data_IF_183045610460
#
_entry.id   IF_183045610460
#
_cell.length_a   1.000
_cell.length_b   1.000
_cell.length_c   1.000
_cell.angle_alpha   90.00
_cell.angle_beta   90.00
_cell.angle_gamma   90.00
#
_symmetry.space_group_name_H-M   'P 1'
#
loop_
_entity.id
_entity.type
_entity.pdbx_description
1 polymer ?
#
# COMPACT_ATOMS: atom_id res chain seq x y z
N UNK A 1 -16.60 1.93 32.65
CA UNK A 1 -16.74 0.25 31.94
C UNK A 1 -15.60 1.16 30.73
N UNK A 2 -14.30 0.60 31.33
CA UNK A 2 -12.63 0.83 30.15
C UNK A 2 -13.19 0.12 28.83
N UNK A 3 -13.32 0.32 27.41
CA UNK A 3 -13.53 -0.22 26.32
C UNK A 3 -12.20 -0.85 26.31
N UNK A 4 -11.91 -2.15 26.36
CA UNK A 4 -10.75 -2.46 26.09
C UNK A 4 -10.20 -2.17 24.34
N UNK A 5 -9.17 -1.76 24.12
CA UNK A 5 -8.28 -1.55 22.99
C UNK A 5 -8.16 -2.89 22.83
N UNK A 6 -8.57 -3.24 21.88
CA UNK A 6 -8.12 -4.69 20.85
C UNK A 6 -7.27 -4.32 19.71
N UNK A 7 -6.10 -3.64 20.17
CA UNK A 7 -5.13 -3.80 19.44
C UNK A 7 -4.24 -5.42 19.12
N UNK A 8 -3.44 -5.27 18.42
CA UNK A 8 -2.70 -6.74 18.58
C UNK A 8 -1.84 -6.67 19.66
N UNK A 9 -1.60 -7.59 20.96
CA UNK A 9 -0.36 -7.40 21.67
C UNK A 9 0.32 -8.11 20.67
N UNK A 10 1.86 -7.87 20.84
CA UNK A 10 2.61 -7.99 20.04
C UNK A 10 3.60 -8.80 21.66
N UNK A 11 3.53 -10.24 21.35
CA UNK A 11 4.45 -10.69 21.67
C UNK A 11 5.79 -10.75 21.18
N UNK A 12 6.84 -10.54 21.94
CA UNK A 12 8.13 -9.99 21.48
C UNK A 12 8.86 -11.39 21.35
N UNK A 13 7.95 -12.16 21.38
CA UNK A 13 9.00 -13.53 20.78
C UNK A 13 8.73 -14.10 19.26
N UNK A 14 7.71 -13.12 18.50
CA UNK A 14 8.07 -13.52 17.24
C UNK A 14 9.03 -12.49 16.12
N UNK A 15 10.39 -13.54 15.96
CA UNK A 15 11.14 -12.94 15.68
C UNK A 15 10.66 -12.00 13.92
N UNK A 16 10.11 -11.25 14.33
CA UNK A 16 9.82 -10.32 13.23
C UNK A 16 11.22 -9.32 13.05
N UNK A 17 11.82 -10.32 11.48
CA UNK A 17 12.98 -9.33 11.15
C UNK A 17 12.96 -8.14 11.09
N UNK A 18 13.69 -7.71 12.35
CA UNK A 18 13.99 -6.30 12.37
C UNK A 18 15.11 -5.92 10.55
N UNK A 19 13.68 -5.60 9.90
CA UNK A 19 14.65 -4.77 8.45
C UNK A 19 14.81 -3.15 9.12
N UNK A 20 16.38 -2.98 9.26
CA UNK A 20 16.64 -1.57 9.82
C UNK A 20 16.13 -0.52 8.87
N UNK A 21 15.45 0.26 9.81
CA UNK A 21 14.90 1.15 8.86
C UNK A 21 15.53 2.44 8.10
N UNK A 22 15.91 2.04 7.15
CA UNK A 22 16.58 2.65 6.19
C UNK A 22 17.54 2.37 5.09
N UNK A 23 17.61 1.02 4.66
CA UNK A 23 18.24 0.98 3.76
C UNK A 23 17.53 0.41 2.47
N UNK A 24 16.09 -0.01 3.03
CA UNK A 24 15.20 -0.48 1.17
C UNK A 24 14.85 0.05 0.67
N UNK A 25 14.29 1.33 0.62
CA UNK A 25 13.56 2.60 -0.09
C UNK A 25 13.88 2.66 -0.93
N UNK A 26 15.56 2.74 -1.23
CA UNK A 26 16.05 3.49 -2.49
C UNK A 26 16.21 2.84 -3.71
N UNK A 27 16.57 1.78 -3.45
CA UNK A 27 17.15 0.64 -4.42
C UNK A 27 16.32 0.05 -5.28
N UNK A 28 14.91 -0.38 -5.26
CA UNK A 28 13.81 -0.85 -5.63
C UNK A 28 13.25 0.00 -6.34
N UNK A 29 13.22 1.25 -6.44
CA UNK A 29 12.39 2.19 -7.51
C UNK A 29 13.26 2.52 -8.29
N UNK A 30 14.45 2.51 -8.83
CA UNK A 30 15.79 3.09 -9.92
C UNK A 30 15.81 1.95 -11.07
N UNK A 31 15.17 0.83 -10.46
CA UNK A 31 15.82 -0.09 -11.16
C UNK A 31 14.94 -0.70 -12.11
N UNK A 32 13.37 -0.33 -12.40
CA UNK A 32 12.40 -0.91 -13.45
C UNK A 32 11.74 -0.08 -14.11
N UNK A 33 12.53 1.35 -14.64
CA UNK A 33 12.10 2.63 -15.60
C UNK A 33 13.32 2.17 -16.80
N UNK A 34 13.86 1.07 -16.95
CA UNK A 34 14.81 0.44 -18.18
C UNK A 34 14.04 -0.73 -18.81
N UNK A 35 12.66 -0.56 -19.49
CA UNK A 35 12.34 -1.65 -20.81
C UNK A 35 10.88 -1.66 -20.93
N UNK A 36 10.29 -0.13 -21.87
CA UNK A 36 9.04 -0.28 -22.59
C UNK A 36 9.41 0.67 -23.52
N UNK A 37 10.53 0.56 -24.32
CA UNK A 37 10.84 0.57 -26.06
C UNK A 37 9.28 0.10 -26.93
N UNK A 38 8.42 0.01 -26.90
CA UNK A 38 7.83 -0.87 -28.32
C UNK A 38 7.54 -0.12 -29.00
N UNK A 39 8.42 -0.41 -30.18
CA UNK A 39 8.37 -0.19 -31.60
C UNK A 39 6.40 -0.42 -32.63
N UNK A 40 5.81 0.11 -32.85
CA UNK A 40 4.91 -0.18 -33.50
C UNK A 40 5.03 -0.79 -35.44
N UNK A 41 4.93 -2.12 -35.42
CA UNK A 41 4.84 -2.57 -36.57
C UNK A 41 3.65 -3.14 -36.60
N UNK A 42 3.06 -2.90 -37.58
CA UNK A 42 1.49 -3.31 -38.37
C UNK A 42 1.68 -4.76 -38.68
N UNK A 43 0.20 -4.96 -38.30
CA UNK A 43 -0.36 -5.35 -39.07
C UNK A 43 -1.55 -6.82 -39.27
N UNK A 44 -2.82 -6.55 -39.00
CA UNK A 44 -4.60 -7.59 -39.27
C UNK A 44 -4.27 -8.80 -38.92
N UNK A 45 -5.21 -8.97 -38.31
CA UNK A 45 -5.86 -10.50 -38.08
C UNK A 45 -6.81 -10.55 -36.76
N UNK A 46 -8.43 -10.18 -37.00
CA UNK A 46 -9.74 -10.88 -36.30
C UNK A 46 -9.93 -10.18 -35.11
N UNK A 47 -11.32 -9.53 -35.41
CA UNK A 47 -11.69 -9.09 -34.11
C UNK A 47 -12.59 -9.55 -32.97
N UNK A 48 -12.21 -10.75 -32.71
CA UNK A 48 -12.55 -11.27 -31.69
C UNK A 48 -11.49 -11.29 -30.73
N UNK A 49 -10.60 -10.69 -30.99
CA UNK A 49 -9.23 -10.76 -29.75
C UNK A 49 -9.22 -8.98 -29.26
N UNK A 50 -10.30 -8.56 -29.51
CA UNK A 50 -10.10 -6.57 -29.52
C UNK A 50 -10.49 -6.41 -27.70
N UNK A 51 -11.87 -7.35 -27.50
CA UNK A 51 -12.30 -6.96 -26.08
C UNK A 51 -11.46 -7.05 -24.95
N UNK A 52 -10.81 -8.08 -25.22
CA UNK A 52 -9.76 -8.80 -24.07
C UNK A 52 -8.58 -7.70 -23.66
N UNK A 53 -8.07 -7.37 -24.60
CA UNK A 53 -6.46 -6.41 -25.34
C UNK A 53 -7.02 -5.32 -24.70
N UNK A 54 -8.26 -4.38 -25.09
CA UNK A 54 -8.74 -3.27 -24.38
C UNK A 54 -8.82 -3.03 -22.77
N UNK A 55 -9.50 -4.22 -22.22
CA UNK A 55 -9.45 -3.96 -21.03
C UNK A 55 -8.15 -4.01 -20.17
N UNK A 56 -7.34 -4.80 -20.43
CA UNK A 56 -6.30 -5.05 -20.01
C UNK A 56 -5.17 -3.73 -20.25
N UNK A 57 -5.39 -3.03 -21.58
CA UNK A 57 -4.72 -1.82 -21.60
C UNK A 57 -5.26 -1.20 -20.59
N UNK A 58 -6.77 -0.66 -20.38
CA UNK A 58 -7.03 0.27 -19.30
C UNK A 58 -6.72 0.02 -17.94
N UNK A 59 -6.99 -1.45 -17.70
CA UNK A 59 -6.40 -1.38 -16.28
C UNK A 59 -4.55 -1.10 -16.02
N UNK A 60 -4.08 -1.48 -17.05
CA UNK A 60 -2.56 -1.44 -17.05
C UNK A 60 -2.24 0.10 -17.13
N UNK A 61 -3.14 0.97 -17.69
CA UNK A 61 -2.92 2.90 -17.70
C UNK A 61 -3.71 3.50 -16.36
N UNK A 62 -4.56 2.28 -16.00
CA UNK A 62 -5.49 2.87 -14.26
C UNK A 62 -4.10 2.82 -13.38
N UNK A 63 -3.39 1.62 -13.58
CA UNK A 63 -2.20 1.42 -12.27
C UNK A 63 -1.32 2.23 -12.24
N UNK A 64 -1.02 2.57 -13.63
CA UNK A 64 0.48 3.43 -13.81
C UNK A 64 -0.06 4.91 -13.64
N UNK A 65 -1.58 5.54 -13.93
CA UNK A 65 -1.92 6.50 -13.14
C UNK A 65 -1.63 6.63 -12.17
N UNK A 66 -2.59 5.97 -11.04
CA UNK A 66 -2.37 5.53 -9.76
C UNK A 66 -1.06 5.88 -9.25
N UNK A 67 0.13 5.01 -9.78
CA UNK A 67 0.84 4.96 -9.25
C UNK A 67 1.86 5.94 -9.43
N UNK A 68 1.71 6.74 -10.74
CA UNK A 68 2.68 7.57 -10.54
C UNK A 68 1.99 9.11 -9.78
N UNK A 69 0.48 9.18 -9.85
CA UNK A 69 -0.06 10.12 -8.77
C UNK A 69 0.57 10.52 -7.04
N UNK A 70 0.34 8.85 -6.30
CA UNK A 70 0.87 8.44 -5.39
C UNK A 70 2.55 9.06 -5.26
N UNK A 71 3.25 8.86 -6.12
CA UNK A 71 4.71 9.16 -6.57
C UNK A 71 5.10 10.83 -6.15
N UNK A 72 3.82 11.40 -6.38
CA UNK A 72 4.25 13.28 -5.92
C UNK A 72 3.97 13.36 -4.01
N UNK A 73 3.49 12.19 -3.92
CA UNK A 73 3.03 12.98 -2.07
C UNK A 73 4.41 12.44 -1.25
N UNK A 74 5.47 13.17 -0.57
CA UNK A 74 6.37 13.52 -0.11
C UNK A 74 6.32 12.65 1.34
N UNK A 75 7.12 11.69 1.57
CA UNK A 75 7.59 10.75 2.71
C UNK A 75 7.49 12.11 3.84
N UNK A 76 6.95 11.05 5.20
CA UNK A 76 7.06 12.23 6.62
C UNK A 76 8.64 11.22 7.32
N UNK A 77 9.11 13.04 7.63
CA UNK A 77 9.93 12.69 8.51
C UNK A 77 9.45 11.98 10.02
N UNK A 78 10.25 11.53 10.72
CA UNK A 78 9.82 10.86 12.62
C UNK A 78 8.94 11.87 13.36
N UNK A 79 9.24 13.29 12.97
CA UNK A 79 9.04 14.34 14.14
C UNK A 79 7.41 14.76 13.10
N UNK A 80 7.45 14.96 11.77
CA UNK A 80 6.14 15.34 11.35
C UNK A 80 5.35 13.93 11.14
N UNK A 81 5.51 12.36 11.21
CA UNK A 81 5.24 11.57 11.50
C UNK A 81 4.28 11.48 13.02
N UNK A 82 4.71 11.79 13.84
CA UNK A 82 4.02 12.39 15.20
C UNK A 82 3.41 13.46 15.36
N UNK A 83 3.58 14.14 14.38
CA UNK A 83 3.21 15.52 14.66
C UNK A 83 1.44 15.16 13.96
N UNK A 84 1.27 14.54 12.62
CA UNK A 84 0.20 14.22 11.63
C UNK A 84 -0.73 12.95 12.70
N UNK A 85 -0.13 11.91 13.34
CA UNK A 85 -0.57 10.96 14.07
C UNK A 85 -1.22 12.04 15.32
N UNK A 86 -0.76 12.80 15.98
CA UNK A 86 -1.14 13.26 17.22
C UNK A 86 -2.56 14.16 16.76
N UNK A 87 -2.45 14.81 15.41
CA UNK A 87 -3.94 15.36 14.51
C UNK A 87 -4.49 14.60 14.04
N UNK A 88 -4.28 13.28 13.94
CA UNK A 88 -5.18 12.36 13.36
C UNK A 88 -6.29 12.41 14.51
N UNK A 89 -5.16 11.74 15.99
CA UNK A 89 -5.89 11.02 16.51
C UNK A 89 -7.35 11.95 17.61
N UNK A 90 -6.97 13.67 17.30
CA UNK A 90 -7.76 14.57 17.73
C UNK A 90 -8.89 14.59 16.90
N UNK A 91 -9.39 13.55 15.62
CA UNK A 91 -9.98 13.63 14.43
C UNK A 91 -10.16 14.83 13.65
N UNK A 92 -8.92 15.38 13.37
CA UNK A 92 -8.55 15.99 12.32
C UNK A 92 -8.05 15.47 11.10
N UNK A 93 -9.14 16.19 10.09
CA UNK A 93 -9.30 15.52 8.94
C UNK A 93 -7.80 15.38 8.22
N UNK A 94 -7.30 16.89 7.90
CA UNK A 94 -6.18 17.05 7.94
C UNK A 94 -4.75 16.17 7.62
N UNK A 95 -5.01 16.14 9.07
CA UNK A 95 -3.52 15.09 9.83
C UNK A 95 -3.43 13.81 9.13
N UNK A 96 -5.39 12.94 9.16
CA UNK A 96 -5.70 11.95 8.86
C UNK A 96 -5.05 11.76 7.30
N UNK A 97 -5.47 12.83 6.29
CA UNK A 97 -5.02 12.83 5.14
C UNK A 97 -4.14 12.85 4.58
N UNK A 98 -3.18 13.34 5.26
CA UNK A 98 -1.67 13.05 5.54
C UNK A 98 -0.97 12.14 5.77
N UNK A 99 -1.29 11.62 6.89
CA UNK A 99 -1.03 10.12 7.00
C UNK A 99 -1.20 9.12 6.12
N UNK A 100 -2.31 9.05 5.26
CA UNK A 100 -2.88 7.87 4.47
C UNK A 100 -1.94 8.51 3.41
N UNK A 101 -2.04 9.86 2.33
CA UNK A 101 -1.13 9.77 1.20
C UNK A 101 0.49 9.69 1.41
N UNK A 102 1.18 9.95 2.50
CA UNK A 102 2.35 9.77 2.74
C UNK A 102 2.72 8.02 2.73
N UNK A 103 1.65 7.80 2.93
CA UNK A 103 1.89 6.15 3.36
C UNK A 103 1.47 5.39 2.10
N UNK A 104 1.08 5.45 1.02
CA UNK A 104 -0.12 5.11 -0.27
C UNK A 104 1.28 3.90 -0.59
N UNK A 105 2.79 4.28 -0.79
CA UNK A 105 3.76 3.95 -1.69
C UNK A 105 4.00 2.23 -0.83
N UNK A 106 3.70 2.61 0.96
CA UNK A 106 3.79 1.08 1.68
C UNK A 106 2.81 -0.02 1.25
N UNK A 107 1.86 0.42 0.86
CA UNK A 107 0.49 -0.66 0.46
C UNK A 107 0.78 -1.02 -0.71
N UNK A 108 1.18 -0.20 -1.80
CA UNK A 108 1.73 -0.39 -3.11
C UNK A 108 3.18 -1.49 -3.03
N UNK A 109 3.99 -1.39 -2.11
CA UNK A 109 5.16 -2.19 -2.00
C UNK A 109 4.63 -3.47 -1.46
N UNK A 110 3.65 -3.81 -0.80
CA UNK A 110 3.37 -4.59 0.03
C UNK A 110 2.34 -5.62 -0.31
N UNK A 111 1.78 -5.10 -1.16
CA UNK A 111 0.89 -5.55 -2.45
C UNK A 111 1.06 -6.43 -3.66
N UNK A 112 2.28 -5.71 -4.12
CA UNK A 112 2.86 -6.35 -4.90
C UNK A 112 3.55 -7.75 -4.53
N UNK A 113 3.46 -8.36 -3.64
CA UNK A 113 4.04 -9.62 -2.94
C UNK A 113 3.02 -10.22 -3.05
N UNK A 114 1.63 -10.23 -3.16
CA UNK A 114 0.34 -11.05 -3.22
C UNK A 114 0.10 -10.64 -4.80
N UNK A 115 0.73 -10.65 -5.67
CA UNK A 115 0.19 -10.69 -7.05
C UNK A 115 0.50 -11.93 -7.59
N UNK A 116 -0.34 -12.24 -8.24
CA UNK A 116 -0.44 -13.88 -8.71
C UNK A 116 -1.35 -14.69 -7.98
N UNK A 117 -1.97 -14.65 -6.86
CA UNK A 117 -2.77 -15.04 -6.03
C UNK A 117 -4.04 -14.85 -6.01
N UNK A 118 -5.01 -14.72 -7.34
CA UNK A 118 -6.12 -14.17 -7.44
C UNK A 118 -6.80 -13.26 -8.26
N UNK A 119 -6.35 -12.43 -6.84
CA UNK A 119 -6.49 -10.50 -6.99
C UNK A 119 -5.48 -9.86 -8.14
N UNK A 120 -6.24 -8.88 -8.84
CA UNK A 120 -5.23 -7.93 -8.95
C UNK A 120 -4.37 -7.61 -8.69
N UNK A 121 -3.61 -6.89 -9.01
CA UNK A 121 -3.12 -5.65 -8.07
C UNK A 121 -3.66 -4.19 -7.51
N UNK A 122 -4.29 -3.62 -8.51
CA UNK A 122 -5.28 -2.64 -8.28
C UNK A 122 -6.00 -3.27 -6.94
N UNK A 123 -6.98 -4.28 -6.91
CA UNK A 123 -7.88 -5.20 -6.03
C UNK A 123 -7.34 -5.31 -4.60
N UNK A 124 -5.64 -5.55 -4.86
CA UNK A 124 -4.95 -5.57 -3.57
C UNK A 124 -4.67 -4.57 -3.14
N UNK A 125 -4.07 -3.14 -3.60
CA UNK A 125 -4.06 -2.03 -3.54
C UNK A 125 -5.16 -1.79 -2.49
N UNK A 126 -6.45 -1.40 -3.61
CA UNK A 126 -7.63 -1.11 -2.07
C UNK A 126 -7.47 -1.65 -1.59
N UNK A 127 -7.91 -3.22 -1.03
CA UNK A 127 -7.78 -3.67 0.23
C UNK A 127 -6.92 -3.49 0.98
N UNK A 128 -5.51 -3.31 1.08
CA UNK A 128 -4.77 -2.67 1.19
C UNK A 128 -5.07 -1.24 1.73
N UNK A 129 -5.28 -0.58 1.48
CA UNK A 129 -5.64 1.36 1.57
C UNK A 129 -6.56 1.08 2.78
N UNK A 130 -7.83 0.04 2.45
CA UNK A 130 -8.33 -0.05 3.70
C UNK A 130 -7.91 -0.78 5.27
N UNK A 131 -6.69 -1.48 5.18
CA UNK A 131 -5.67 -1.55 5.80
C UNK A 131 -4.69 -0.22 6.65
N UNK A 132 -4.19 0.37 5.07
CA UNK A 132 -3.83 1.42 6.52
C UNK A 132 -4.97 2.52 6.87
N UNK A 133 -6.05 2.48 6.01
CA UNK A 133 -6.85 3.79 6.85
C UNK A 133 -7.51 3.55 8.73
N UNK A 134 -7.31 1.81 9.14
CA UNK A 134 -7.49 1.38 10.33
C UNK A 134 -6.24 1.22 11.15
N UNK A 135 -5.06 1.79 10.27
CA UNK A 135 -3.88 1.70 11.16
C UNK A 135 -3.76 3.00 11.59
N UNK A 136 -3.96 4.19 10.26
CA UNK A 136 -3.94 5.64 10.99
C UNK A 136 -4.79 6.34 12.27
N UNK A 137 -6.32 5.31 12.27
CA UNK A 137 -7.46 5.21 12.85
C UNK A 137 -6.57 4.77 14.55
N UNK A 138 -6.15 3.71 14.66
CA UNK A 138 -5.33 2.76 16.16
C UNK A 138 -4.08 3.25 15.94
N UNK A 139 -3.41 3.95 15.66
CA UNK A 139 -2.16 4.16 15.17
C UNK A 139 -2.19 5.00 16.57
N UNK A 140 -0.50 4.63 17.92
CA UNK A 140 -0.87 5.20 18.99
C UNK A 140 1.34 6.04 18.67
N UNK A 141 0.90 7.18 18.81
CA UNK A 141 2.64 7.58 17.97
C UNK A 141 3.26 7.83 19.62
N UNK A 142 2.85 7.74 20.37
CA UNK A 142 3.58 7.72 21.94
C UNK A 142 4.12 6.49 22.31
N UNK A 143 3.66 5.51 21.36
CA UNK A 143 4.44 3.95 21.85
C UNK A 143 5.81 3.81 21.30
N UNK A 144 6.14 5.25 20.71
CA UNK A 144 7.86 5.12 20.04
C UNK A 144 7.85 4.16 18.85
N UNK A 145 7.07 3.23 18.19
CA UNK A 145 7.16 2.83 17.00
C UNK A 145 6.69 3.49 15.55
N UNK A 146 7.88 3.38 14.71
CA UNK A 146 7.20 3.91 13.13
C UNK A 146 5.91 3.67 12.71
N UNK A 147 4.99 4.57 12.54
CA UNK A 147 3.50 4.40 11.45
C UNK A 147 3.90 2.79 10.83
N UNK A 148 5.28 3.00 9.91
CA UNK A 148 5.15 1.92 8.69
C UNK A 148 5.42 0.46 9.21
N UNK A 149 6.17 0.18 10.57
CA UNK A 149 5.86 -1.31 11.31
C UNK A 149 4.36 -1.31 11.64
N UNK A 150 3.98 -0.63 12.36
CA UNK A 150 2.38 -0.75 13.02
C UNK A 150 1.32 -0.91 11.58
N UNK A 151 1.16 -0.08 10.52
CA UNK A 151 0.61 -0.16 9.59
C UNK A 151 0.88 -0.97 8.70
N UNK A 152 2.08 -2.05 8.49
CA UNK A 152 2.46 -3.27 8.01
C UNK A 152 1.57 -4.51 8.38
N UNK A 153 1.31 -4.47 9.43
CA UNK A 153 0.68 -5.46 10.19
C UNK A 153 -0.72 -5.28 9.62
N UNK A 154 -1.36 -3.91 9.48
CA UNK A 154 -2.84 -3.97 8.90
C UNK A 154 -2.92 -4.03 7.64
N UNK A 155 -1.97 -3.69 7.36
CA UNK A 155 -2.16 -4.22 5.40
C UNK A 155 -2.32 -5.38 4.80
N UNK A 156 -0.91 -5.72 5.56
CA UNK A 156 -0.86 -7.49 5.32
C UNK A 156 -2.27 -8.13 5.81
N UNK A 157 -2.71 -8.06 6.58
CA UNK A 157 -3.62 -9.13 7.31
C UNK A 157 -5.32 -8.28 6.41
N UNK A 158 -5.24 -7.25 6.17
CA UNK A 158 -6.39 -6.99 5.51
C UNK A 158 -6.72 -7.45 3.61
N UNK A 159 -4.98 -7.58 3.36
CA UNK A 159 -5.02 -8.44 2.19
C UNK A 159 -5.40 -9.65 2.00
N UNK A 160 -4.66 -10.39 3.21
CA UNK A 160 -4.59 -11.97 2.59
C UNK A 160 -6.02 -12.18 3.56
N UNK A 161 -6.90 -11.52 4.06
CA UNK A 161 -8.24 -12.08 4.37
C UNK A 161 -8.75 -11.65 3.03
N UNK A 162 -8.86 -10.65 2.14
CA UNK A 162 -9.26 -10.14 0.90
C UNK A 162 -8.74 -11.44 0.23
N UNK A 163 -8.10 -12.20 0.16
CA UNK A 163 -7.28 -12.94 -0.88
C UNK A 163 -8.18 -14.71 -0.72
N UNK A 164 -8.09 -14.36 1.17
CA UNK A 164 -8.94 -16.29 1.19
C UNK A 164 -10.50 -15.99 1.14
N UNK A 165 -10.84 -14.86 0.85
CA UNK A 165 -12.63 -14.55 0.90
C UNK A 165 -13.10 -14.75 -0.59
N UNK A 166 -12.43 -14.19 -1.18
CA UNK A 166 -12.29 -13.70 -3.06
C UNK A 166 -11.58 -15.05 -3.98
N UNK A 167 -10.78 -15.47 -3.35
CA UNK A 167 -10.40 -16.90 -4.34
C UNK A 167 -10.58 -18.33 -3.79
N UNK A 168 -11.89 -18.64 -3.53
CA UNK A 168 -12.82 -19.66 -3.58
C UNK A 168 -13.41 -19.94 -4.85
#
# INVERSE_FOLDING_TARGET
MALKKEGPEFDVDDEVLLLEPGIILEESFAEEQVSLRVTPKATSLSSLKQHKHIDYSRALDATQLYLNEIGFSPLLTPEEEVHFARLAQKGDPAGRRRMIESNLRLVVKIARRYVNRGLSLLDLIEEGNLGLIRAVEKFDPERGFRFSTYATWWIRQTIERAIMNQTR
#
